data_IF_517729243373
#
_entry.id   IF_517729243373
#
_cell.length_a   1.000
_cell.length_b   1.000
_cell.length_c   1.000
_cell.angle_alpha   90.00
_cell.angle_beta   90.00
_cell.angle_gamma   90.00
#
_symmetry.space_group_name_H-M   'P 1'
#
loop_
_entity.id
_entity.type
_entity.pdbx_description
1 polymer ?
#
# COMPACT_ATOMS: atom_id res chain seq x y z
N UNK A 1 14.64 -12.86 5.60
CA UNK A 1 14.74 -13.91 6.45
C UNK A 1 15.55 -13.57 7.23
N UNK A 2 16.92 -13.57 7.06
CA UNK A 2 18.82 -13.31 7.28
C UNK A 2 18.91 -11.67 7.63
N UNK A 3 18.07 -10.99 7.39
CA UNK A 3 18.42 -9.44 7.34
C UNK A 3 17.68 -8.68 8.58
N UNK A 4 16.29 -10.22 8.82
CA UNK A 4 15.27 -10.32 10.10
C UNK A 4 15.98 -10.47 11.20
N UNK A 5 16.85 -11.69 11.20
CA UNK A 5 17.69 -12.48 11.77
C UNK A 5 18.44 -11.42 12.87
N UNK A 6 19.02 -10.92 11.96
CA UNK A 6 20.27 -10.14 12.19
C UNK A 6 19.51 -9.10 13.53
N UNK A 7 19.13 -8.22 12.74
CA UNK A 7 18.58 -7.12 13.24
C UNK A 7 17.62 -7.21 14.78
N UNK A 8 16.62 -8.25 14.62
CA UNK A 8 15.94 -8.91 15.85
C UNK A 8 16.01 -9.97 16.71
N UNK A 9 17.14 -10.31 16.66
CA UNK A 9 17.93 -11.89 17.06
C UNK A 9 19.46 -11.14 17.87
N UNK A 10 19.87 -11.17 16.45
CA UNK A 10 21.35 -11.43 16.38
C UNK A 10 22.01 -10.19 17.23
N UNK A 11 22.13 -9.02 17.04
CA UNK A 11 22.22 -7.87 17.19
C UNK A 11 21.73 -7.68 18.37
N UNK A 12 20.95 -7.20 19.05
CA UNK A 12 20.10 -7.46 20.38
C UNK A 12 20.86 -8.46 21.58
N UNK A 13 21.23 -9.50 21.21
CA UNK A 13 21.72 -10.37 21.86
C UNK A 13 23.13 -9.80 21.97
N UNK A 14 23.42 -9.67 21.11
CA UNK A 14 25.53 -9.14 21.28
C UNK A 14 25.32 -8.02 21.80
N UNK A 15 24.47 -7.02 21.88
CA UNK A 15 24.46 -6.12 22.70
C UNK A 15 24.59 -6.21 24.54
N UNK A 16 23.91 -7.44 24.72
CA UNK A 16 23.49 -7.76 25.83
C UNK A 16 21.76 -7.87 26.50
N UNK A 17 21.36 -7.43 25.65
CA UNK A 17 19.86 -6.78 25.32
C UNK A 17 19.44 -8.31 25.57
N UNK A 18 18.36 -8.52 26.77
CA UNK A 18 18.12 -9.83 27.35
C UNK A 18 16.72 -9.72 26.02
N UNK A 19 16.52 -10.14 24.88
CA UNK A 19 15.33 -10.29 24.39
C UNK A 19 14.61 -11.23 24.25
N UNK A 20 13.37 -11.38 25.78
CA UNK A 20 12.75 -13.45 26.19
C UNK A 20 11.97 -13.41 24.63
N UNK A 21 12.46 -14.60 24.10
CA UNK A 21 12.23 -14.87 22.68
C UNK A 21 10.88 -15.52 23.12
N UNK A 22 10.20 -15.57 24.28
CA UNK A 22 8.91 -16.13 24.84
C UNK A 22 7.95 -15.72 24.17
N UNK A 23 7.88 -14.80 23.46
CA UNK A 23 6.52 -13.53 22.99
C UNK A 23 6.53 -13.81 21.41
N UNK A 24 7.95 -13.65 21.07
CA UNK A 24 7.95 -13.25 19.69
C UNK A 24 7.73 -14.45 18.47
N UNK A 25 8.22 -15.51 18.82
CA UNK A 25 8.61 -16.63 17.82
C UNK A 25 7.97 -17.61 17.93
N UNK A 26 6.59 -17.22 17.53
CA UNK A 26 5.12 -18.55 17.26
C UNK A 26 6.14 -18.92 15.97
N UNK A 27 6.28 -19.71 15.79
CA UNK A 27 7.03 -20.70 14.70
C UNK A 27 6.43 -20.35 13.91
N UNK A 28 6.69 -19.71 12.85
CA UNK A 28 6.12 -19.57 11.56
C UNK A 28 5.87 -18.08 10.78
N UNK A 29 5.31 -17.43 10.04
CA UNK A 29 6.15 -16.32 9.20
C UNK A 29 4.87 -15.40 9.89
N UNK A 30 4.14 -15.74 11.38
CA UNK A 30 3.03 -15.36 12.05
C UNK A 30 1.64 -15.45 11.18
N UNK A 31 1.40 -16.40 10.28
CA UNK A 31 0.17 -16.80 9.68
C UNK A 31 -0.08 -15.71 8.04
N UNK A 32 1.39 -15.16 7.86
CA UNK A 32 1.93 -14.82 6.41
C UNK A 32 1.60 -15.37 5.60
N UNK A 33 1.95 -16.85 5.48
CA UNK A 33 2.45 -18.19 4.95
C UNK A 33 0.83 -18.04 4.06
N UNK A 34 -0.25 -18.48 5.20
CA UNK A 34 -1.91 -18.42 4.80
C UNK A 34 -2.44 -17.14 4.06
N UNK A 35 -2.38 -15.91 4.77
CA UNK A 35 -2.46 -15.18 3.91
C UNK A 35 -1.38 -14.98 2.62
N UNK A 36 -0.26 -14.97 1.76
CA UNK A 36 0.52 -15.56 1.09
C UNK A 36 -0.38 -16.21 0.05
N UNK A 37 -0.78 -17.53 0.65
CA UNK A 37 -1.32 -18.67 -0.06
C UNK A 37 -2.38 -18.11 -0.79
N UNK A 38 -3.41 -17.99 -0.35
CA UNK A 38 -4.53 -17.07 -0.19
C UNK A 38 -4.49 -15.85 -1.44
N UNK A 39 -3.48 -14.74 -1.62
CA UNK A 39 -3.19 -14.23 -2.33
C UNK A 39 -2.66 -14.39 -3.36
N UNK A 40 -1.93 -15.59 -3.72
CA UNK A 40 -1.66 -16.95 -4.86
C UNK A 40 -2.54 -17.60 -5.21
N UNK A 41 -3.10 -18.08 -4.68
CA UNK A 41 -4.83 -18.93 -4.90
C UNK A 41 -5.88 -17.66 -5.91
N UNK A 42 -5.74 -16.13 -5.47
CA UNK A 42 -6.68 -15.19 -6.22
C UNK A 42 -6.10 -15.15 -6.89
N UNK A 43 -4.62 -15.08 -7.59
CA UNK A 43 -3.93 -14.78 -8.55
C UNK A 43 -3.93 -15.68 -10.00
N UNK A 44 -3.50 -17.19 -9.24
CA UNK A 44 -3.73 -17.99 -9.82
C UNK A 44 -5.34 -17.88 -10.99
N UNK A 45 -5.84 -18.02 -9.94
CA UNK A 45 -7.71 -17.58 -10.53
C UNK A 45 -7.78 -16.86 -11.75
N UNK A 46 -7.49 -15.65 -11.40
CA UNK A 46 -7.83 -14.23 -12.23
C UNK A 46 -6.41 -13.74 -12.76
N UNK A 47 -5.09 -14.58 -13.15
CA UNK A 47 -3.85 -13.88 -13.48
C UNK A 47 -3.93 -12.43 -14.30
N UNK A 48 -4.88 -12.38 -15.46
CA UNK A 48 -4.55 -11.23 -16.27
C UNK A 48 -5.20 -9.74 -15.52
N UNK A 49 -6.38 -9.84 -15.07
CA UNK A 49 -7.25 -8.52 -14.21
C UNK A 49 -7.50 -8.63 -13.01
N UNK A 50 -6.71 -9.76 -12.44
CA UNK A 50 -7.04 -9.72 -10.49
C UNK A 50 -8.32 -10.35 -10.13
N UNK A 51 -8.70 -10.23 -9.18
CA UNK A 51 -9.66 -10.22 -8.80
C UNK A 51 -10.92 -9.54 -8.39
N UNK A 52 -9.87 -8.01 -8.53
CA UNK A 52 -11.07 -6.79 -8.42
C UNK A 52 -10.21 -5.72 -7.07
N UNK A 53 -9.69 -4.60 -6.95
CA UNK A 53 -9.36 -3.87 -5.67
C UNK A 53 -10.20 -3.99 -4.41
N UNK A 54 -9.24 -4.62 -3.70
CA UNK A 54 -9.62 -4.59 -2.22
C UNK A 54 -10.62 -5.98 -2.28
N UNK A 55 -10.61 -7.01 -2.57
CA UNK A 55 -11.22 -8.00 -2.74
C UNK A 55 -10.68 -9.19 -1.93
N UNK A 56 -9.39 -8.96 -1.90
CA UNK A 56 -8.79 -9.60 -0.77
C UNK A 56 -9.27 -9.52 0.58
N UNK A 57 -9.21 -8.39 0.80
CA UNK A 57 -10.53 -7.74 2.61
C UNK A 57 -11.73 -8.43 2.35
N UNK A 58 -12.44 -8.78 1.16
CA UNK A 58 -13.61 -9.47 1.39
C UNK A 58 -13.90 -10.40 1.34
N UNK A 59 -12.30 -11.09 1.14
CA UNK A 59 -12.96 -12.64 1.55
C UNK A 59 -12.46 -13.01 2.97
N UNK A 60 -13.59 -13.59 3.22
CA UNK A 60 -13.62 -14.14 4.70
C UNK A 60 -12.37 -15.10 4.98
N UNK A 61 -11.06 -15.32 5.94
CA UNK A 61 -10.37 -15.94 6.61
C UNK A 61 -10.26 -15.22 7.94
N UNK A 62 -9.59 -16.02 8.88
CA UNK A 62 -9.44 -15.96 10.56
C UNK A 62 -7.95 -14.96 10.64
N UNK A 63 -7.26 -14.67 9.96
CA UNK A 63 -5.85 -13.99 10.36
C UNK A 63 -5.81 -12.81 9.96
N UNK A 64 -6.30 -12.06 8.46
CA UNK A 64 -6.06 -10.41 8.17
C UNK A 64 -6.70 -10.20 7.34
N UNK A 65 -6.95 -9.09 7.11
CA UNK A 65 -7.62 -8.42 5.70
C UNK A 65 -6.59 -7.73 4.71
N UNK A 66 -5.45 -8.41 4.65
CA UNK A 66 -4.30 -8.29 3.88
C UNK A 66 -3.06 -8.80 4.27
N UNK A 67 -2.75 -8.81 2.77
CA UNK A 67 -1.20 -10.16 2.73
C UNK A 67 0.00 -9.79 3.25
N UNK A 68 0.09 -8.74 3.80
CA UNK A 68 1.16 -7.74 4.12
C UNK A 68 2.24 -7.96 3.63
N UNK A 69 2.32 -8.23 2.00
CA UNK A 69 3.19 -7.91 0.98
C UNK A 69 2.20 -7.42 -0.26
N UNK A 70 2.90 -6.46 -0.33
CA UNK A 70 2.32 -5.07 -1.68
C UNK A 70 1.95 -6.26 -3.06
N UNK A 71 3.40 -6.78 -3.30
CA UNK A 71 3.06 -7.06 -5.03
C UNK A 71 2.10 -8.42 -5.28
N UNK A 72 2.22 -9.43 -4.13
CA UNK A 72 1.39 -10.66 -4.14
C UNK A 72 0.07 -10.03 -4.00
N UNK A 73 -0.23 -8.79 -3.14
CA UNK A 73 -1.98 -7.93 -3.06
C UNK A 73 -2.39 -7.36 -4.27
N UNK A 74 -1.20 -6.72 -4.91
CA UNK A 74 -1.34 -6.03 -6.25
C UNK A 74 -1.70 -6.96 -7.46
N UNK A 75 -1.31 -8.07 -7.49
CA UNK A 75 -1.00 -9.24 -8.35
C UNK A 75 -2.21 -10.45 -8.24
N UNK A 76 -2.75 -10.51 -7.16
CA UNK A 76 -4.15 -11.02 -7.09
C UNK A 76 -5.35 -9.69 -7.19
N UNK A 77 -5.15 -8.81 -6.80
CA UNK A 77 -6.36 -7.83 -6.85
C UNK A 77 -6.40 -7.13 -8.14
N UNK A 78 -5.16 -7.27 -8.54
CA UNK A 78 -5.13 -6.18 -10.39
C UNK A 78 -4.65 -7.39 -11.43
N UNK A 79 -4.64 -8.00 -11.19
CA UNK A 79 -3.80 -8.66 -12.08
C UNK A 79 -2.16 -8.71 -12.90
N UNK A 80 -1.67 -9.35 -13.42
CA UNK A 80 -0.57 -9.64 -14.07
C UNK A 80 -0.28 -8.58 -14.44
N UNK A 81 -1.69 -7.35 -15.47
CA UNK A 81 -0.75 -6.41 -16.83
C UNK A 81 -0.88 -5.25 -16.01
N UNK A 82 -2.14 -5.52 -14.92
CA UNK A 82 -2.06 -3.96 -14.03
C UNK A 82 -0.46 -4.21 -12.97
N UNK A 83 -0.27 -4.75 -12.43
CA UNK A 83 0.85 -4.98 -11.74
C UNK A 83 2.02 -5.26 -11.96
N UNK A 84 2.18 -5.99 -13.44
CA UNK A 84 3.52 -5.42 -14.52
C UNK A 84 3.78 -4.02 -14.42
N UNK A 85 2.69 -3.70 -14.96
CA UNK A 85 2.79 -2.03 -15.53
C UNK A 85 3.45 -0.80 -14.31
N UNK A 86 2.34 -1.30 -13.13
CA UNK A 86 2.74 -0.34 -12.04
C UNK A 86 4.39 -0.77 -11.56
N UNK A 87 4.63 -1.64 -11.64
CA UNK A 87 5.86 -2.41 -10.61
C UNK A 87 6.97 -1.49 -12.17
N UNK A 88 6.65 -1.67 -13.31
CA UNK A 88 7.56 -0.93 -14.03
C UNK A 88 7.70 0.66 -14.42
N UNK A 89 6.44 1.15 -13.54
CA UNK A 89 6.66 3.02 -13.76
C UNK A 89 7.39 2.81 -12.64
N UNK A 90 7.00 2.67 -11.44
CA UNK A 90 7.94 2.23 -9.66
C UNK A 90 8.91 2.39 -10.17
N UNK A 91 9.91 0.99 -10.66
CA UNK A 91 10.82 1.03 -11.22
C UNK A 91 11.92 2.50 -12.30
N UNK A 92 10.91 2.46 -13.58
CA UNK A 92 11.48 3.77 -14.06
C UNK A 92 11.72 4.67 -12.83
N UNK A 93 10.87 5.26 -12.29
CA UNK A 93 10.73 6.46 -11.47
C UNK A 93 11.81 6.38 -10.46
N UNK A 94 11.87 5.31 -9.91
CA UNK A 94 13.39 5.27 -8.92
C UNK A 94 14.63 5.22 -9.91
N UNK A 95 14.83 4.83 -11.07
CA UNK A 95 15.94 4.92 -11.61
C UNK A 95 16.08 6.11 -11.84
N UNK A 96 14.99 7.29 -12.54
CA UNK A 96 15.05 8.49 -13.10
C UNK A 96 15.33 9.11 -11.73
N UNK A 97 14.93 9.12 -10.68
CA UNK A 97 15.70 9.95 -9.40
C UNK A 97 16.72 9.57 -9.43
N UNK A 98 17.58 8.00 -8.85
CA UNK A 98 18.93 7.83 -9.27
C UNK A 98 20.04 8.46 -10.11
N UNK A 99 18.91 8.65 -11.23
CA UNK A 99 19.58 9.42 -12.24
C UNK A 99 19.95 10.80 -12.28
N UNK A 100 18.87 11.58 -11.52
CA UNK A 100 18.97 12.68 -10.99
C UNK A 100 19.90 12.93 -10.15
N UNK A 101 19.66 12.32 -8.84
CA UNK A 101 20.56 12.71 -7.65
C UNK A 101 22.19 12.71 -7.84
N UNK A 102 22.37 11.76 -9.26
CA UNK A 102 23.70 11.91 -9.66
C UNK A 102 24.55 12.90 -10.42
N UNK A 103 23.10 13.86 -11.36
CA UNK A 103 23.80 14.69 -11.63
C UNK A 103 24.03 15.62 -10.82
N UNK A 104 22.30 16.11 -9.79
CA UNK A 104 22.14 17.64 -9.02
C UNK A 104 22.92 17.69 -7.69
N UNK A 105 23.15 15.84 -7.26
CA UNK A 105 23.27 16.42 -5.90
C UNK A 105 22.62 16.85 -4.74
N UNK A 106 21.82 16.94 -4.67
CA UNK A 106 20.74 17.66 -3.73
C UNK A 106 21.00 16.75 -2.74
N UNK A 107 20.98 17.35 -1.43
CA UNK A 107 20.48 16.10 0.03
C UNK A 107 19.32 16.00 0.18
N UNK A 108 18.04 16.85 0.28
CA UNK A 108 17.14 16.80 0.28
C UNK A 108 16.49 15.82 -0.95
N UNK A 109 16.66 15.82 -2.34
CA UNK A 109 16.69 15.25 -3.26
C UNK A 109 17.06 13.21 -2.71
N UNK A 110 18.21 13.75 -2.22
CA UNK A 110 18.86 12.03 -2.17
C UNK A 110 17.89 11.38 -0.44
N UNK A 111 17.25 12.51 0.44
CA UNK A 111 16.09 12.50 1.38
C UNK A 111 14.79 11.55 0.88
N UNK A 112 14.35 12.26 0.08
CA UNK A 112 13.40 11.87 -0.43
C UNK A 112 13.43 10.41 -1.59
N UNK A 113 14.70 10.36 -2.00
CA UNK A 113 15.02 9.24 -3.04
C UNK A 113 14.79 7.98 -1.86
N UNK A 114 15.14 8.42 -0.69
CA UNK A 114 15.57 7.41 0.22
C UNK A 114 14.40 6.68 1.09
N UNK A 115 13.34 8.16 1.07
CA UNK A 115 12.29 7.77 2.00
C UNK A 115 11.28 6.77 0.72
N UNK A 116 11.16 6.86 -0.52
CA UNK A 116 10.80 6.33 -1.30
C UNK A 116 11.27 4.73 -1.32
N UNK A 117 12.40 4.45 -1.35
CA UNK A 117 13.27 3.21 -1.30
C UNK A 117 12.52 2.31 0.30
N UNK A 118 12.82 3.40 0.99
CA UNK A 118 12.29 2.97 2.29
C UNK A 118 10.48 2.71 2.58
N UNK A 119 9.71 2.82 1.72
CA UNK A 119 8.39 2.70 1.79
C UNK A 119 8.29 1.81 0.98
N UNK A 120 8.95 1.22 -0.14
CA UNK A 120 8.69 -0.02 -1.01
C UNK A 120 9.10 -1.06 -0.50
N UNK A 121 10.49 -0.95 0.41
CA UNK A 121 11.29 -2.13 1.00
C UNK A 121 10.13 -2.58 2.29
N UNK A 122 9.47 -1.14 2.82
CA UNK A 122 8.77 -1.72 4.25
C UNK A 122 7.39 -2.55 3.90
N UNK A 123 6.94 -2.07 2.17
CA UNK A 123 5.88 -2.26 1.65
C UNK A 123 5.43 -4.39 1.64
N UNK A 124 7.01 -4.29 1.43
CA UNK A 124 7.10 -6.07 1.42
C UNK A 124 6.84 -6.92 2.29
N UNK A 125 6.39 -6.09 3.79
CA UNK A 125 6.50 -6.91 5.20
C UNK A 125 5.42 -6.22 5.58
N UNK A 126 4.49 -5.14 5.20
CA UNK A 126 3.41 -4.43 6.05
C UNK A 126 2.43 -3.94 4.60
N UNK A 127 0.89 -3.34 5.56
CA UNK A 127 0.08 -3.25 4.85
C UNK A 127 0.29 -1.51 4.23
N UNK A 128 1.44 -1.23 4.18
CA UNK A 128 1.74 0.33 3.75
C UNK A 128 1.21 0.94 2.42
N UNK A 129 0.32 0.36 1.77
CA UNK A 129 -0.29 0.50 0.19
C UNK A 129 -1.63 0.07 0.57
N UNK A 130 -2.00 -0.10 1.55
CA UNK A 130 -3.37 -0.46 1.64
C UNK A 130 -4.28 0.31 2.67
N UNK A 131 -3.67 0.99 3.44
CA UNK A 131 -3.93 1.77 4.37
C UNK A 131 -4.28 3.07 3.35
N UNK A 132 -5.11 4.37 3.98
CA UNK A 132 -5.66 5.22 3.15
C UNK A 132 -5.27 6.47 3.44
N UNK A 133 -4.39 6.28 4.64
CA UNK A 133 -3.68 7.12 5.25
C UNK A 133 -2.47 7.38 4.94
N UNK A 134 -2.06 6.20 4.64
CA UNK A 134 -0.57 5.83 4.20
C UNK A 134 -0.20 6.08 2.58
N UNK A 135 -1.24 5.76 1.75
CA UNK A 135 -1.40 6.00 0.59
C UNK A 135 -1.35 7.37 0.13
N UNK A 136 -2.31 8.54 1.09
CA UNK A 136 -2.21 9.98 0.73
C UNK A 136 -0.66 10.54 1.21
N UNK A 137 -0.18 10.21 2.11
CA UNK A 137 1.38 10.71 2.61
C UNK A 137 2.24 10.43 1.22
N UNK A 138 2.36 8.85 0.55
CA UNK A 138 2.81 8.08 -0.25
C UNK A 138 2.89 9.23 -1.64
N UNK A 139 1.27 9.22 -1.67
CA UNK A 139 0.56 10.00 -3.08
C UNK A 139 1.57 11.59 -3.39
N UNK A 140 1.25 12.43 -2.32
CA UNK A 140 2.49 13.61 -1.56
C UNK A 140 3.75 13.45 -1.84
N UNK A 141 4.19 12.73 -1.39
CA UNK A 141 5.57 12.69 -1.69
C UNK A 141 6.06 11.84 -3.01
N UNK A 142 5.19 10.83 -3.78
CA UNK A 142 5.81 10.80 -4.81
C UNK A 142 5.79 11.99 -5.91
N UNK A 143 4.33 12.83 -5.69
CA UNK A 143 3.86 14.21 -6.65
C UNK A 143 5.36 15.22 -6.17
N UNK A 144 6.12 15.54 -5.01
CA UNK A 144 6.42 16.04 -4.91
C UNK A 144 8.30 15.34 -5.60
N UNK A 145 8.42 14.48 -5.50
CA UNK A 145 9.56 13.90 -6.12
C UNK A 145 9.28 13.74 -7.21
N UNK A 146 8.45 13.48 -8.42
CA UNK A 146 8.21 14.11 -9.65
C UNK A 146 8.09 15.40 -9.68
N UNK A 147 7.85 16.27 -9.57
CA UNK A 147 7.82 17.87 -9.23
C UNK A 147 9.48 17.90 -9.83
N UNK A 148 10.33 17.80 -8.48
CA UNK A 148 11.38 18.04 -8.35
C UNK A 148 12.52 17.24 -9.53
N UNK A 149 12.08 16.18 -10.18
CA UNK A 149 13.12 15.22 -10.64
C UNK A 149 12.75 15.32 -12.66
N UNK A 150 11.55 16.42 -12.42
CA UNK A 150 11.26 16.41 -13.59
C UNK A 150 11.35 17.85 -14.29
N UNK A 151 11.92 17.86 -15.62
CA UNK A 151 11.96 19.21 -16.05
C UNK A 151 10.34 19.93 -16.28
N UNK A 152 10.22 20.98 -15.65
CA UNK A 152 9.43 22.01 -16.34
C UNK A 152 8.65 21.76 -18.02
N UNK A 153 7.52 21.19 -18.05
CA UNK A 153 6.82 21.30 -19.50
C UNK A 153 5.82 21.95 -19.65
N UNK A 154 5.39 22.67 -20.26
CA UNK A 154 3.96 23.63 -20.26
C UNK A 154 3.22 22.54 -20.89
N UNK A 155 2.32 22.53 -20.53
CA UNK A 155 0.99 21.38 -20.70
C UNK A 155 0.18 22.03 -21.95
N UNK A 156 -0.14 21.13 -22.54
CA UNK A 156 -0.82 21.17 -23.70
C UNK A 156 -2.51 21.73 -23.09
N UNK A 157 -2.81 22.59 -24.29
CA UNK A 157 -4.42 22.50 -24.15
C UNK A 157 -5.22 21.13 -23.72
N UNK A 158 -4.60 20.46 -24.40
CA UNK A 158 -5.16 18.76 -24.18
C UNK A 158 -5.35 18.76 -22.63
N UNK A 159 -3.99 18.03 -22.24
CA UNK A 159 -3.72 18.33 -21.29
C UNK A 159 -4.10 18.46 -19.84
N UNK A 160 -4.44 20.06 -20.11
CA UNK A 160 -5.23 21.37 -19.09
C UNK A 160 -6.44 20.77 -19.43
N UNK A 161 -7.03 20.30 -19.78
CA UNK A 161 -8.46 20.15 -20.28
C UNK A 161 -8.83 18.77 -19.42
N UNK A 162 -7.53 17.99 -19.46
CA UNK A 162 -8.00 16.34 -19.00
C UNK A 162 -7.74 16.48 -17.62
N UNK A 163 -6.75 17.13 -17.19
CA UNK A 163 -6.42 17.47 -15.42
C UNK A 163 -7.72 18.39 -15.05
N UNK A 164 -8.19 18.97 -15.28
CA UNK A 164 -9.45 19.84 -15.17
C UNK A 164 -10.27 19.27 -15.04
N UNK A 165 -11.09 18.57 -15.97
CA UNK A 165 -11.83 16.89 -15.63
C UNK A 165 -11.68 16.14 -14.84
N UNK A 166 -10.57 15.96 -14.73
CA UNK A 166 -10.26 14.85 -13.52
C UNK A 166 -10.55 15.35 -12.21
N UNK A 167 -10.26 16.88 -12.08
CA UNK A 167 -10.56 17.60 -10.95
C UNK A 167 -11.74 17.29 -10.41
N UNK A 168 -12.41 17.91 -11.45
CA UNK A 168 -14.01 18.08 -11.26
C UNK A 168 -14.67 16.73 -10.88
N UNK A 169 -14.69 15.50 -11.57
CA UNK A 169 -14.66 14.08 -11.04
C UNK A 169 -14.33 13.76 -9.59
N UNK A 170 -13.27 14.49 -9.20
CA UNK A 170 -12.63 13.86 -8.09
C UNK A 170 -13.70 14.70 -6.70
N UNK A 171 -13.78 16.16 -7.27
CA UNK A 171 -14.36 17.22 -6.52
C UNK A 171 -15.52 16.29 -6.59
N UNK A 172 -17.12 16.13 -7.50
CA UNK A 172 -17.99 15.29 -7.37
C UNK A 172 -18.11 14.45 -6.98
N UNK A 173 -17.13 13.28 -6.95
CA UNK A 173 -17.09 11.94 -5.66
C UNK A 173 -16.85 12.25 -4.21
N UNK A 174 -15.84 13.21 -3.91
CA UNK A 174 -15.85 13.57 -2.56
C UNK A 174 -17.06 14.38 -2.20
N UNK A 175 -17.42 15.11 -2.72
CA UNK A 175 -18.99 15.96 -2.62
C UNK A 175 -19.47 14.92 -2.33
N UNK A 176 -20.03 13.76 -2.85
CA UNK A 176 -20.94 13.11 -3.12
C UNK A 176 -20.78 12.01 -2.02
N UNK A 177 -19.85 11.03 -1.35
CA UNK A 177 -18.82 10.55 -0.24
C UNK A 177 -19.64 11.65 0.97
N UNK A 178 -19.08 12.87 0.93
CA UNK A 178 -19.20 14.18 2.01
C UNK A 178 -20.22 14.10 2.28
N UNK A 179 -21.44 13.84 1.63
CA UNK A 179 -22.78 14.55 1.68
C UNK A 179 -23.98 13.40 2.00
N UNK A 180 -23.69 12.39 0.97
CA UNK A 180 -24.47 11.39 1.05
C UNK A 180 -23.78 9.80 2.39
N UNK A 181 -22.33 9.37 2.28
CA UNK A 181 -21.83 8.81 3.15
C UNK A 181 -21.52 9.06 4.63
N UNK A 182 -21.02 9.81 4.65
CA UNK A 182 -20.36 10.30 6.22
C UNK A 182 -21.77 10.42 6.65
N UNK A 183 -22.52 11.08 6.98
CA UNK A 183 -24.50 10.88 7.70
C UNK A 183 -24.17 10.26 8.05
N UNK A 184 -24.36 8.53 7.48
CA UNK A 184 -24.71 7.38 7.52
C UNK A 184 -23.57 6.67 8.25
N UNK A 185 -21.88 6.82 8.51
CA UNK A 185 -21.10 5.97 9.03
C UNK A 185 -21.24 5.22 10.58
N UNK A 186 -21.41 5.67 11.24
CA UNK A 186 -21.62 5.35 12.58
C UNK A 186 -22.96 4.25 12.74
N UNK A 187 -24.69 4.93 11.79
CA UNK A 187 -25.31 3.63 11.38
C UNK A 187 -24.48 2.17 10.64
N UNK A 188 -24.06 2.44 9.75
CA UNK A 188 -23.17 1.21 8.97
C UNK A 188 -22.06 0.99 9.90
N UNK A 189 -21.20 1.35 10.74
CA UNK A 189 -20.51 0.80 11.51
C UNK A 189 -21.38 -0.29 12.29
N UNK A 190 -21.92 0.45 13.14
CA UNK A 190 -22.81 -0.69 14.06
C UNK A 190 -23.59 -2.06 13.10
N UNK A 191 -24.25 -1.68 12.39
CA UNK A 191 -24.94 -2.90 11.34
C UNK A 191 -23.52 -3.79 11.37
N UNK A 192 -21.96 -2.99 10.98
CA UNK A 192 -21.30 -4.24 10.43
C UNK A 192 -20.69 -4.45 11.66
N UNK A 193 -20.94 -4.20 13.10
CA UNK A 193 -20.41 -4.94 13.81
C UNK A 193 -21.48 -5.90 14.28
N UNK A 194 -22.50 -5.93 14.39
CA UNK A 194 -24.19 -6.49 14.16
C UNK A 194 -23.77 -7.84 13.41
N UNK A 195 -23.77 -7.67 11.97
CA UNK A 195 -23.68 -8.78 11.32
C UNK A 195 -22.50 -9.87 11.42
N UNK A 196 -21.36 -9.08 11.82
CA UNK A 196 -19.95 -9.82 11.59
C UNK A 196 -18.86 -10.00 12.79
N UNK A 197 -19.90 -9.56 14.25
CA UNK A 197 -19.26 -10.01 15.39
C UNK A 197 -18.17 -9.75 16.08
N UNK A 198 -18.00 -8.25 15.18
CA UNK A 198 -16.57 -7.88 15.95
C UNK A 198 -15.45 -7.40 14.86
N UNK A 199 -15.82 -7.57 14.12
CA UNK A 199 -14.35 -7.51 12.96
C UNK A 199 -13.89 -6.22 13.04
N UNK A 200 -12.85 -5.09 12.60
CA UNK A 200 -12.41 -4.35 12.15
C UNK A 200 -13.11 -3.72 10.91
N UNK A 201 -13.85 -2.87 10.82
CA UNK A 201 -14.14 -2.27 9.82
C UNK A 201 -13.15 -1.16 9.05
N UNK A 202 -13.36 -1.04 7.81
CA UNK A 202 -12.51 -0.53 7.48
C UNK A 202 -12.65 1.51 7.70
N UNK A 203 -11.23 1.99 8.05
CA UNK A 203 -11.19 3.20 8.91
C UNK A 203 -9.93 4.21 7.66
N UNK A 204 -10.15 5.42 7.52
CA UNK A 204 -8.50 6.11 7.44
C UNK A 204 -7.32 5.39 7.38
N UNK A 205 -7.11 5.19 8.85
CA UNK A 205 -5.42 4.98 9.47
C UNK A 205 -5.77 3.41 9.02
N UNK A 206 -6.63 2.28 9.22
CA UNK A 206 -6.54 0.59 9.23
C UNK A 206 -7.37 0.34 8.43
N UNK A 207 -7.01 -1.36 7.25
CA UNK A 207 -7.90 -1.90 6.60
C UNK A 207 -8.50 -2.83 7.51
N UNK A 208 -9.83 -2.62 7.22
CA UNK A 208 -10.74 -4.03 7.77
C UNK A 208 -11.20 -4.70 6.41
N UNK A 209 -12.33 -5.21 7.79
CA UNK A 209 -12.69 -6.50 6.46
C UNK A 209 -13.88 -5.73 5.93
N UNK A 210 -13.91 -6.08 4.02
CA UNK A 210 -15.03 -5.60 4.01
C UNK A 210 -16.13 -6.70 3.33
N UNK A 211 -17.59 -6.39 3.93
CA UNK A 211 -18.35 -7.47 3.49
C UNK A 211 -18.92 -7.28 2.08
N UNK A 212 -19.10 -8.45 1.56
CA UNK A 212 -19.59 -9.06 0.47
C UNK A 212 -20.91 -8.86 0.04
#
# INVERSE_FOLDING_TARGET
>A
MALYFLLLVALPAWLGIDVSLSTGLRGGLALRDVLWKGAWEMFAAHPLLGVGPMHFSAVPNSVGAHPHQMLLQWFAEWGGVAGLLVVGLMTLGLLRGARYLREQGDPMDAGLWLALVSVLVLAQVDGVFVMPFTQTVLALLVGIAMARWSKPVAPSPAQRWLCRGLAVVVIVVLGRVLLLEVPGLTAAEERYLEVHGGGEAPRFWIQGWIPM
#
